data_IF_516881698031
#
_entry.id   IF_516881698031
#
_cell.length_a   1.000
_cell.length_b   1.000
_cell.length_c   1.000
_cell.angle_alpha   90.00
_cell.angle_beta   90.00
_cell.angle_gamma   90.00
#
_symmetry.space_group_name_H-M   'P 1'
#
loop_
_entity.id
_entity.type
_entity.pdbx_description
1 polymer ?
#
# COMPACT_ATOMS: atom_id res chain seq x y z
N UNK A 1 -0.86 -1.40 8.45
CA UNK A 1 -1.17 -2.70 9.24
C UNK A 1 -0.02 -3.85 8.52
N UNK A 2 0.63 -3.87 7.22
CA UNK A 2 2.05 -4.79 6.72
C UNK A 2 3.05 -4.23 7.90
N UNK A 3 3.25 -2.92 7.42
CA UNK A 3 4.36 -2.58 8.08
C UNK A 3 4.64 -2.73 9.47
N UNK A 4 3.35 -2.28 10.46
CA UNK A 4 3.78 -2.12 11.86
C UNK A 4 3.14 -3.66 12.23
N UNK A 5 2.61 -4.93 11.99
CA UNK A 5 2.58 -6.22 12.16
C UNK A 5 4.51 -7.17 11.68
N UNK A 6 4.92 -6.56 10.35
CA UNK A 6 6.08 -7.54 9.83
C UNK A 6 7.65 -6.34 10.74
N UNK A 7 7.53 -5.11 10.37
CA UNK A 7 8.48 -4.36 10.71
C UNK A 7 9.31 -4.47 8.62
N UNK A 8 10.61 -4.21 9.42
CA UNK A 8 11.47 -3.85 8.13
C UNK A 8 12.34 -5.01 7.30
N UNK A 9 12.73 -5.75 8.07
CA UNK A 9 13.56 -7.02 7.35
C UNK A 9 12.49 -8.80 7.09
N UNK A 10 11.86 -7.70 5.98
CA UNK A 10 11.20 -8.46 5.33
C UNK A 10 10.81 -8.27 3.63
N UNK A 11 9.94 -9.40 3.08
CA UNK A 11 10.03 -9.24 2.00
C UNK A 11 8.26 -9.44 1.05
N UNK A 12 7.64 -8.25 1.61
CA UNK A 12 6.40 -7.70 0.84
C UNK A 12 6.07 -8.20 -0.94
N UNK A 13 5.45 -9.27 -0.73
CA UNK A 13 4.97 -9.87 -1.98
C UNK A 13 4.28 -9.56 -2.89
N UNK A 14 3.56 -9.07 -3.82
CA UNK A 14 2.14 -8.24 -4.08
C UNK A 14 2.20 -8.90 -5.98
N UNK A 15 1.84 -10.37 -5.76
CA UNK A 15 1.58 -11.33 -7.43
C UNK A 15 0.37 -10.20 -7.84
N UNK A 16 -0.73 -10.81 -7.29
CA UNK A 16 -2.04 -10.46 -8.18
C UNK A 16 -2.02 -8.84 -7.91
N UNK A 17 -1.41 -8.37 -6.72
CA UNK A 17 -1.38 -6.69 -6.74
C UNK A 17 -0.23 -5.52 -7.46
N UNK A 18 0.59 -6.72 -8.02
CA UNK A 18 0.90 -5.70 -9.17
C UNK A 18 0.44 -6.29 -10.68
N UNK A 19 0.63 -7.33 -11.11
CA UNK A 19 0.20 -7.68 -12.62
C UNK A 19 -1.25 -7.60 -12.70
N UNK A 20 -2.32 -7.47 -11.79
CA UNK A 20 -3.53 -6.94 -12.07
C UNK A 20 -3.63 -5.75 -12.01
N UNK A 21 -3.14 -4.85 -12.18
CA UNK A 21 -2.89 -3.10 -12.01
C UNK A 21 -3.93 -2.99 -14.05
N UNK A 22 -4.56 -1.94 -13.53
CA UNK A 22 -5.90 -1.84 -14.91
C UNK A 22 -4.23 -1.01 -16.03
N UNK A 23 -3.64 -0.36 -15.27
CA UNK A 23 -2.66 0.01 -16.17
C UNK A 23 -1.44 -0.23 -16.88
N UNK A 24 -1.29 -1.85 -16.14
CA UNK A 24 -0.04 -2.29 -17.08
C UNK A 24 1.03 -2.66 -15.31
N UNK A 25 1.82 -4.17 -15.39
CA UNK A 25 2.18 -4.30 -14.35
C UNK A 25 3.67 -3.38 -13.68
N UNK A 26 4.04 -2.43 -14.84
CA UNK A 26 4.64 -1.27 -14.39
C UNK A 26 3.98 -0.10 -13.40
N UNK A 27 2.64 -0.10 -13.49
CA UNK A 27 1.90 0.91 -12.88
C UNK A 27 1.71 0.40 -11.84
N UNK A 28 1.07 -0.93 -11.87
CA UNK A 28 1.25 -2.38 -10.44
C UNK A 28 2.57 -2.20 -9.63
N UNK A 29 3.39 -1.94 -9.90
CA UNK A 29 4.75 -1.80 -9.42
C UNK A 29 5.51 -0.61 -8.96
N UNK A 30 5.03 0.39 -9.73
CA UNK A 30 5.26 1.69 -9.27
C UNK A 30 4.24 2.30 -7.88
N UNK A 31 2.93 2.10 -8.27
CA UNK A 31 2.26 1.78 -6.61
C UNK A 31 2.60 1.08 -5.89
N UNK A 32 3.01 -0.08 -5.59
CA UNK A 32 3.65 -0.98 -4.35
C UNK A 32 4.15 -0.29 -4.08
N UNK A 33 5.34 0.57 -4.60
CA UNK A 33 6.82 0.84 -4.19
C UNK A 33 6.58 2.14 -3.68
N UNK A 34 5.67 3.47 -4.28
CA UNK A 34 5.03 4.76 -3.63
C UNK A 34 4.53 4.64 -2.64
N UNK A 35 3.34 3.63 -2.00
CA UNK A 35 3.01 3.07 -0.86
C UNK A 35 3.71 2.61 0.43
N UNK A 36 4.93 1.79 -0.28
CA UNK A 36 5.86 2.04 0.64
C UNK A 36 6.11 2.53 1.57
N UNK A 37 7.31 3.45 0.44
CA UNK A 37 8.34 4.70 1.08
C UNK A 37 7.40 5.68 1.33
N UNK A 38 5.97 5.78 1.17
CA UNK A 38 5.49 7.30 1.93
C UNK A 38 4.84 6.51 3.26
N UNK A 39 4.72 4.85 3.42
CA UNK A 39 4.61 4.61 4.67
C UNK A 39 5.68 4.67 5.66
N UNK A 40 6.85 4.45 5.28
CA UNK A 40 8.07 3.90 5.54
C UNK A 40 8.65 5.37 6.28
N UNK A 41 8.16 6.57 5.05
CA UNK A 41 8.43 7.93 5.52
C UNK A 41 7.58 8.61 6.84
N UNK A 42 6.85 8.03 6.73
CA UNK A 42 5.77 8.76 7.78
C UNK A 42 6.08 8.40 9.08
N UNK A 43 6.32 6.67 9.43
CA UNK A 43 6.44 6.19 10.11
C UNK A 43 8.29 6.96 10.90
N UNK A 44 9.06 7.13 9.91
CA UNK A 44 10.06 8.01 10.27
C UNK A 44 10.12 9.59 11.05
N UNK A 45 8.93 9.56 10.46
CA UNK A 45 8.67 11.17 11.02
C UNK A 45 7.88 11.18 12.49
N UNK A 46 7.65 10.00 12.72
CA UNK A 46 6.71 9.98 14.16
C UNK A 46 5.01 10.03 14.16
N UNK A 47 4.79 10.02 13.10
CA UNK A 47 3.06 10.09 13.05
C UNK A 47 2.38 8.66 13.12
N UNK A 48 1.28 8.95 13.35
CA UNK A 48 0.79 7.70 13.83
C UNK A 48 0.20 7.03 12.84
N UNK A 49 0.96 6.38 11.74
CA UNK A 49 1.09 5.66 10.61
C UNK A 49 -0.17 4.54 10.68
N UNK A 50 -0.31 3.60 11.96
CA UNK A 50 -1.34 2.74 12.28
C UNK A 50 -2.98 3.55 11.97
N UNK A 51 -3.04 4.41 12.76
CA UNK A 51 -4.35 5.56 12.83
C UNK A 51 -4.74 6.10 11.57
N UNK A 52 -3.30 6.91 10.95
CA UNK A 52 -3.72 7.31 9.22
C UNK A 52 -3.31 6.98 8.72
N UNK A 53 -2.92 5.60 8.59
CA UNK A 53 -2.61 5.19 7.02
C UNK A 53 -3.08 5.20 5.63
N UNK A 54 -4.74 4.83 6.08
CA UNK A 54 -5.37 5.38 4.82
C UNK A 54 -5.36 6.47 4.13
N UNK A 55 -5.05 7.97 5.52
CA UNK A 55 -4.71 9.24 4.55
C UNK A 55 -3.01 9.52 4.08
N UNK A 56 -2.63 8.90 4.64
CA UNK A 56 -0.92 8.55 4.43
C UNK A 56 -1.20 8.68 2.74
N UNK A 57 -1.37 7.25 2.57
CA UNK A 57 -1.41 6.78 1.40
C UNK A 57 -2.82 7.18 -0.08
N UNK A 58 -3.95 8.02 0.73
CA UNK A 58 -4.52 8.86 -0.46
C UNK A 58 -3.45 10.35 -0.64
N UNK A 59 -2.51 10.77 0.19
CA UNK A 59 -2.20 11.88 0.54
C UNK A 59 -0.72 11.60 -1.13
N UNK A 60 -0.23 10.64 -0.70
CA UNK A 60 0.50 9.99 -1.14
C UNK A 60 -0.25 9.88 -2.95
N UNK A 61 -1.07 9.32 -3.07
CA UNK A 61 -2.25 9.06 -4.41
C UNK A 61 -1.93 9.99 -5.36
N UNK A 62 -2.68 11.67 -4.59
CA UNK A 62 -2.19 12.33 -5.00
C UNK A 62 -1.43 13.17 -6.03
N UNK A 63 -0.42 12.52 -5.98
CA UNK A 63 0.61 12.83 -6.89
C UNK A 63 1.38 11.65 -7.62
N UNK A 64 0.84 11.01 -7.22
CA UNK A 64 1.08 9.70 -8.35
C UNK A 64 -0.54 8.41 -8.69
N UNK A 65 -0.63 8.95 -10.34
CA UNK A 65 -1.45 8.28 -11.12
C UNK A 65 -1.70 6.56 -10.50
N UNK A 66 -0.68 5.62 -10.69
CA UNK A 66 -0.53 4.38 -10.68
C UNK A 66 -1.27 4.23 -9.06
N UNK A 67 -1.05 5.01 -7.95
CA UNK A 67 -1.14 4.37 -6.62
C UNK A 67 -2.26 4.91 -6.50
N UNK A 68 -2.95 6.09 -7.26
CA UNK A 68 -4.90 6.22 -7.18
C UNK A 68 -5.34 5.28 -7.70
N UNK A 69 -5.37 4.36 -8.74
CA UNK A 69 -5.72 3.82 -9.72
C UNK A 69 -5.69 2.30 -8.83
N UNK A 70 -4.50 1.70 -8.10
CA UNK A 70 -4.55 0.76 -7.46
C UNK A 70 -5.54 1.01 -6.05
N UNK A 71 -5.36 1.77 -5.70
CA UNK A 71 -6.37 2.44 -4.01
C UNK A 71 -7.87 2.27 -4.35
N UNK A 72 -8.37 2.81 -5.87
CA UNK A 72 -9.18 2.92 -5.77
C UNK A 72 -10.06 1.25 -6.17
N UNK A 73 -9.12 0.75 -7.15
CA UNK A 73 -10.02 -0.70 -7.65
C UNK A 73 -9.65 -1.68 -6.40
N UNK A 74 -8.89 -1.55 -5.63
CA UNK A 74 -8.36 -2.69 -4.17
C UNK A 74 -9.25 -2.27 -2.81
N UNK A 75 -9.93 -1.15 -2.67
CA UNK A 75 -9.78 -0.30 -1.46
C UNK A 75 -11.12 -1.49 -0.58
N UNK A 76 -11.82 -1.23 -1.27
CA UNK A 76 -13.13 -2.60 -0.71
C UNK A 76 -12.68 -4.12 -0.77
N UNK A 77 -11.45 -4.73 -0.95
CA UNK A 77 -11.18 -5.96 -0.60
C UNK A 77 -10.54 -6.37 1.03
N UNK A 78 -10.99 -7.07 1.50
CA UNK A 78 -10.43 -8.01 2.94
C UNK A 78 -10.64 -9.49 2.95
N UNK A 79 -10.14 -10.24 3.67
CA UNK A 79 -10.11 -11.28 3.98
C UNK A 79 -10.29 -11.73 5.07
N UNK A 80 -11.38 -11.80 5.81
CA UNK A 80 -11.85 -11.99 7.32
C UNK A 80 -12.60 -12.86 7.65
N UNK A 81 -11.57 -13.99 8.09
CA UNK A 81 -12.26 -14.91 8.62
C UNK A 81 -11.46 -15.47 9.58
N UNK A 82 -12.27 -16.43 10.64
CA UNK A 82 -11.95 -17.41 11.93
C UNK A 82 -10.83 -17.77 11.50
N UNK A 83 -9.26 -17.64 12.22
CA UNK A 83 -8.50 -18.66 12.52
C UNK A 83 -8.39 -19.96 12.90
N UNK A 84 -8.46 -21.09 12.04
CA UNK A 84 -7.95 -22.41 12.37
C UNK A 84 -6.93 -22.65 13.56
#
# INVERSE_FOLDING_TARGET
QLLDYLGEDVVLQFGGGTIGHPDGIQAGATANRVALEAMVLARNEGRDYVAEGPQILKDAAKTCGPLQTALDLWKNITFNYTST
#
